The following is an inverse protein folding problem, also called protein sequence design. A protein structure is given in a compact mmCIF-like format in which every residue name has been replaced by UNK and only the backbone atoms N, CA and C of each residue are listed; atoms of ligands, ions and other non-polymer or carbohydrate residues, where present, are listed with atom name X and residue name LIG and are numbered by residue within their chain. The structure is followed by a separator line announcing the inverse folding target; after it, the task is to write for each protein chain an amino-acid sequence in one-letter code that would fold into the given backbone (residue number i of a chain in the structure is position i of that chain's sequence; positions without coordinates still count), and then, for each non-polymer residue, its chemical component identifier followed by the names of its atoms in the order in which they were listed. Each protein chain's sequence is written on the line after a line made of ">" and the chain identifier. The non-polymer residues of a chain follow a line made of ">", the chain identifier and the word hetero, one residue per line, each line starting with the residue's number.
data_IF_972915095313
#
_entry.id   IF_972915095313
#
_cell.length_a   1.000
_cell.length_b   1.000
_cell.length_c   1.000
_cell.angle_alpha   90.00
_cell.angle_beta   90.00
_cell.angle_gamma   90.00
#
_symmetry.space_group_name_H-M   'P 1'
#
loop_
_entity.id
_entity.type
_entity.pdbx_description
1 polymer ?
#
# COMPACT_ATOMS: atom_id res chain seq x y z
N UNK A 1 14.09 -7.22 24.10
CA UNK A 1 13.45 -7.08 23.18
C UNK A 1 12.82 -8.73 22.14
N UNK A 2 11.61 -8.82 22.03
CA UNK A 2 11.16 -10.18 21.42
C UNK A 2 11.65 -10.32 19.73
N UNK A 3 12.26 -10.98 19.32
CA UNK A 3 12.52 -11.96 17.80
C UNK A 3 11.33 -12.34 17.34
N UNK A 4 10.49 -11.60 16.50
CA UNK A 4 9.39 -12.66 15.68
C UNK A 4 10.09 -12.75 13.99
N UNK A 5 9.94 -14.29 13.74
CA UNK A 5 9.81 -14.14 12.16
C UNK A 5 9.08 -13.39 11.33
N UNK A 6 9.51 -12.31 10.36
CA UNK A 6 9.25 -11.88 9.42
C UNK A 6 7.77 -12.32 8.81
N UNK A 7 8.42 -13.71 8.23
CA UNK A 7 7.00 -14.11 7.56
C UNK A 7 5.45 -14.66 9.15
N UNK A 8 5.83 -14.70 9.61
CA UNK A 8 4.69 -14.96 11.07
C UNK A 8 4.29 -13.92 11.21
N UNK A 9 4.70 -12.89 11.48
CA UNK A 9 5.00 -11.22 11.49
C UNK A 9 3.75 -10.71 10.20
N UNK A 10 3.95 -10.83 9.43
CA UNK A 10 3.44 -10.42 7.81
C UNK A 10 2.28 -11.51 8.04
N UNK A 11 1.98 -12.91 7.99
CA UNK A 11 0.87 -13.19 8.18
C UNK A 11 -0.17 -13.14 9.07
N UNK A 12 0.53 -12.53 10.42
CA UNK A 12 -0.48 -11.85 11.34
C UNK A 12 -0.86 -10.88 10.66
N UNK A 13 -0.31 -9.89 10.45
CA UNK A 13 -0.96 -8.33 10.05
C UNK A 13 -1.57 -8.41 8.60
N UNK A 14 -1.81 -9.55 8.17
CA UNK A 14 -2.49 -9.90 7.14
C UNK A 14 -3.71 -10.16 7.35
N UNK A 15 -3.72 -11.19 8.47
CA UNK A 15 -4.76 -11.38 8.95
C UNK A 15 -5.90 -10.17 9.71
N UNK A 16 -5.02 -9.45 10.51
CA UNK A 16 -5.97 -7.93 10.45
C UNK A 16 -6.03 -7.49 9.84
N UNK A 17 -5.71 -6.85 8.39
CA UNK A 17 -6.49 -6.35 7.35
C UNK A 17 -7.27 -6.88 6.96
N UNK A 18 -7.31 -8.31 6.57
CA UNK A 18 -8.86 -9.58 5.88
C UNK A 18 -9.39 -8.80 6.70
N UNK A 19 -9.33 -9.33 7.90
CA UNK A 19 -10.69 -9.21 9.59
C UNK A 19 -11.13 -7.71 9.45
N UNK A 20 -10.22 -7.13 8.79
CA UNK A 20 -10.80 -5.53 8.51
C UNK A 20 -11.08 -5.12 7.40
N UNK A 21 -11.73 -6.28 6.59
CA UNK A 21 -12.28 -5.71 5.00
C UNK A 21 -11.29 -5.94 4.27
N UNK A 22 -10.18 -5.46 3.93
CA UNK A 22 -9.25 -5.87 2.85
C UNK A 22 -9.30 -6.76 1.96
N UNK A 23 -9.01 -6.57 0.56
CA UNK A 23 -9.12 -7.86 -0.02
C UNK A 23 -7.73 -8.51 0.14
N UNK A 24 -7.30 -9.88 -0.18
CA UNK A 24 -6.37 -10.65 -0.01
C UNK A 24 -4.99 -9.90 -0.14
N UNK A 25 -4.85 -9.36 -1.92
CA UNK A 25 -3.95 -8.51 -2.34
C UNK A 25 -3.95 -6.97 -1.84
N UNK A 26 -4.54 -6.35 -1.29
CA UNK A 26 -4.19 -4.71 -0.51
C UNK A 26 -3.76 -5.53 1.09
N UNK A 27 -4.74 -6.69 1.80
CA UNK A 27 -3.86 -7.16 2.86
C UNK A 27 -2.26 -7.54 3.30
N UNK A 28 -2.08 -8.47 1.82
CA UNK A 28 -0.83 -8.98 1.85
C UNK A 28 0.58 -7.43 1.60
N UNK A 29 -0.07 -7.00 0.59
CA UNK A 29 0.83 -5.53 -0.18
C UNK A 29 0.81 -4.89 1.03
N UNK A 30 0.49 -4.18 2.28
CA UNK A 30 0.20 -3.45 3.13
C UNK A 30 1.29 -4.15 4.14
N UNK A 31 0.96 -5.65 4.39
CA UNK A 31 1.49 -6.33 5.62
C UNK A 31 2.91 -6.19 5.02
N UNK A 32 3.28 -6.69 3.79
CA UNK A 32 4.48 -7.16 3.60
C UNK A 32 5.64 -5.33 3.40
N UNK A 33 4.85 -4.19 3.46
CA UNK A 33 5.59 -2.85 3.65
C UNK A 33 5.89 -2.75 4.88
N UNK A 34 4.89 -2.77 5.72
CA UNK A 34 4.77 -2.95 7.14
C UNK A 34 6.23 -3.87 8.08
N UNK A 35 6.09 -4.56 7.43
CA UNK A 35 7.04 -5.52 7.87
C UNK A 35 8.46 -5.36 7.17
N UNK A 36 8.69 -4.86 6.49
CA UNK A 36 9.77 -4.58 5.78
C UNK A 36 10.36 -2.96 5.83
N UNK A 37 9.88 -2.45 6.35
CA UNK A 37 9.84 -1.02 7.20
C UNK A 37 10.58 -1.33 8.66
N UNK A 38 10.22 -2.70 9.10
CA UNK A 38 10.58 -3.07 10.76
C UNK A 38 12.02 -3.57 10.38
N UNK A 39 11.91 -4.54 9.16
CA UNK A 39 13.21 -4.90 8.54
C UNK A 39 14.24 -3.88 8.44
N UNK A 40 13.99 -2.95 7.63
CA UNK A 40 15.09 -2.15 7.49
C UNK A 40 15.03 -0.87 8.23
N UNK A 41 14.80 -1.26 9.61
CA UNK A 41 15.27 -0.20 11.01
C UNK A 41 14.05 0.81 11.40
N UNK A 42 13.25 1.00 10.34
CA UNK A 42 12.19 2.28 10.57
C UNK A 42 11.18 1.70 11.27
N UNK A 43 10.92 1.96 12.47
CA UNK A 43 10.12 1.00 13.50
C UNK A 43 8.75 1.92 13.27
N UNK A 44 9.24 3.05 13.66
CA UNK A 44 7.99 4.23 13.27
C UNK A 44 7.36 4.39 11.77
N UNK A 45 7.36 3.37 11.19
CA UNK A 45 6.71 3.54 9.83
C UNK A 45 6.20 1.48 9.62
N UNK A 46 6.89 0.94 10.99
CA UNK A 46 6.10 -0.32 10.20
C UNK A 46 5.03 -1.16 10.86
N UNK A 47 5.55 -2.26 11.50
CA UNK A 47 3.89 -2.83 11.79
C UNK A 47 2.97 -2.18 13.07
N UNK A 48 4.08 -1.33 14.01
CA UNK A 48 3.19 -0.28 14.83
C UNK A 48 1.72 0.65 13.91
N UNK A 49 1.97 0.71 12.89
CA UNK A 49 1.17 1.83 11.73
C UNK A 49 -0.18 0.71 11.76
N UNK A 50 0.15 -0.59 12.14
CA UNK A 50 -1.59 -1.15 12.18
C UNK A 50 -2.90 -1.02 12.36
N UNK A 51 -2.59 -0.78 13.91
CA UNK A 51 -3.19 0.35 14.84
C UNK A 51 -3.32 1.66 13.78
N UNK A 52 -3.04 2.23 13.40
CA UNK A 52 -3.76 3.61 13.18
C UNK A 52 -4.43 3.08 11.56
N UNK A 53 -3.86 2.17 10.42
CA UNK A 53 -4.50 2.06 9.55
C UNK A 53 -6.07 1.14 10.18
N UNK A 54 -6.06 0.30 10.86
CA UNK A 54 -7.69 -0.20 11.67
C UNK A 54 -8.70 0.77 12.30
N UNK A 55 -8.06 1.66 12.93
CA UNK A 55 -8.67 3.00 13.38
C UNK A 55 -9.60 3.64 11.76
N UNK A 56 -8.52 3.83 10.58
CA UNK A 56 -8.62 4.96 9.85
C UNK A 56 -9.71 4.03 9.01
N UNK A 57 -9.72 2.62 8.54
CA UNK A 57 -10.94 1.97 8.12
C UNK A 57 -12.17 2.06 9.13
N UNK A 58 -12.06 2.29 10.29
CA UNK A 58 -13.34 2.01 11.57
C UNK A 58 -13.32 3.14 11.23
N UNK A 59 -13.04 4.34 11.57
CA UNK A 59 -13.95 5.76 10.93
C UNK A 59 -14.04 6.38 9.64
N UNK A 60 -14.24 5.45 8.74
CA UNK A 60 -14.48 5.37 7.00
C UNK A 60 -13.34 6.40 6.29
N UNK A 61 -12.12 6.85 7.39
CA UNK A 61 -10.91 8.25 6.45
C UNK A 61 -10.38 6.74 5.80
N UNK A 62 -10.17 5.24 5.06
CA UNK A 62 -9.91 4.39 4.64
C UNK A 62 -10.28 3.93 4.00
N UNK A 63 -10.83 3.49 2.93
CA UNK A 63 -11.45 1.99 2.33
C UNK A 63 -10.60 1.44 1.99
N UNK A 64 -10.77 0.13 2.31
CA UNK A 64 -9.57 -1.59 2.57
C UNK A 64 -9.74 -1.88 0.75
N UNK A 65 -11.55 -1.74 0.70
CA UNK A 65 -11.34 -2.04 -0.87
C UNK A 65 -11.40 -1.36 -1.95
N UNK A 66 -11.34 0.40 -2.29
CA UNK A 66 -10.47 1.33 -2.76
C UNK A 66 -9.83 0.75 -3.66
N UNK A 67 -9.75 1.14 -4.71
CA UNK A 67 -9.00 0.50 -6.35
C UNK A 67 -8.68 1.77 -6.71
N UNK A 68 -7.27 2.15 -6.78
CA UNK A 68 -7.07 3.36 -7.41
C UNK A 68 -7.31 3.68 -8.77
N UNK A 69 -7.61 4.76 -9.82
CA UNK A 69 -7.60 5.02 -10.78
C UNK A 69 -7.21 5.98 -11.64
N UNK A 70 -6.88 5.82 -12.73
CA UNK A 70 -6.14 7.06 -13.56
C UNK A 70 -7.57 7.92 -13.59
N UNK A 71 -7.40 9.16 -13.34
CA UNK A 71 -7.75 10.35 -13.77
C UNK A 71 -8.11 11.40 -15.13
N UNK A 72 -6.81 11.55 -15.05
CA UNK A 72 -5.81 11.92 -16.69
C UNK A 72 -4.29 11.03 -16.63
N UNK A 73 -4.69 11.46 -18.06
CA UNK A 73 -3.15 10.65 -18.86
C UNK A 73 -2.26 11.46 -19.67
N UNK A 74 -1.05 11.38 -20.31
CA UNK A 74 -0.78 12.04 -21.66
C UNK A 74 0.17 11.06 -21.46
N UNK A 75 1.31 10.68 -22.53
CA UNK A 75 2.02 9.69 -22.94
C UNK A 75 2.89 9.69 -21.38
N UNK A 76 3.45 11.08 -21.19
CA UNK A 76 4.48 11.06 -19.96
C UNK A 76 4.15 11.48 -18.45
N UNK A 77 2.80 11.79 -18.51
CA UNK A 77 2.18 12.08 -17.22
C UNK A 77 0.79 11.40 -17.07
N UNK A 78 0.70 11.09 -15.67
CA UNK A 78 -0.79 10.45 -15.12
C UNK A 78 -0.81 10.75 -13.84
N UNK A 79 -2.11 11.43 -14.06
CA UNK A 79 -2.96 11.63 -12.65
C UNK A 79 -3.75 10.41 -11.80
N UNK A 80 -3.64 9.68 -10.66
CA UNK A 80 -4.15 8.76 -10.07
C UNK A 80 -5.12 9.10 -8.92
N UNK A 81 -6.69 9.24 -9.01
CA UNK A 81 -6.98 8.91 -7.54
C UNK A 81 -7.19 7.86 -6.62
N UNK A 82 -6.34 7.84 -5.81
CA UNK A 82 -6.05 6.89 -4.86
C UNK A 82 -7.63 6.31 -4.10
N UNK A 83 -8.78 7.02 -4.03
CA UNK A 83 -9.50 7.00 -3.59
C UNK A 83 -9.36 6.18 -2.30
N UNK A 84 -9.20 6.57 -1.47
CA UNK A 84 -9.05 6.66 -0.12
C UNK A 84 -8.62 5.13 0.35
N UNK A 85 -7.65 4.48 -0.82
CA UNK A 85 -6.93 2.89 -0.59
C UNK A 85 -5.77 3.42 0.60
N UNK A 86 -5.27 2.16 0.86
CA UNK A 86 -3.93 2.37 1.42
C UNK A 86 -2.86 3.14 0.73
N UNK A 87 -2.17 3.88 0.76
CA UNK A 87 -1.28 4.15 0.98
C UNK A 87 -0.09 3.54 -0.68
N UNK A 88 0.33 2.12 -0.29
CA UNK A 88 0.79 1.56 -0.66
C UNK A 88 0.43 0.64 -1.90
N UNK A 89 -1.69 0.79 -2.10
CA UNK A 89 -1.90 0.10 -2.81
C UNK A 89 -1.63 1.42 -4.25
N UNK A 90 -2.31 2.08 -4.08
CA UNK A 90 -2.06 3.30 -4.51
C UNK A 90 -0.77 3.60 -5.49
N UNK A 91 0.10 3.65 -4.41
CA UNK A 91 1.66 3.67 -4.94
C UNK A 91 1.70 2.76 -6.31
N UNK A 92 1.62 1.64 -5.90
CA UNK A 92 1.99 0.66 -6.40
C UNK A 92 1.28 0.72 -7.64
N UNK A 93 0.35 1.04 -8.16
CA UNK A 93 -0.30 1.12 -8.97
C UNK A 93 -0.19 2.11 -9.66
N UNK A 94 -0.18 3.45 -9.54
CA UNK A 94 1.29 4.47 -10.04
C UNK A 94 2.61 4.29 -10.66
N UNK A 95 3.20 3.18 -10.30
CA UNK A 95 4.77 2.88 -9.87
C UNK A 95 4.25 2.08 -11.14
N UNK A 96 3.75 0.86 -11.40
CA UNK A 96 3.65 0.00 -12.44
C UNK A 96 3.30 1.08 -14.20
N UNK A 97 2.41 2.37 -13.67
CA UNK A 97 2.19 2.97 -14.95
C UNK A 97 3.24 3.23 -15.45
N UNK A 98 3.82 4.34 -14.28
CA UNK A 98 5.23 4.95 -14.82
C UNK A 98 6.45 4.42 -15.37
N UNK A 99 6.42 3.12 -14.95
CA UNK A 99 7.13 2.04 -15.38
C UNK A 99 7.01 1.86 -16.89
N UNK A 100 5.57 1.39 -17.01
CA UNK A 100 5.32 1.00 -18.67
C UNK A 100 5.49 2.44 -19.30
N UNK A 101 5.03 3.18 -19.48
CA UNK A 101 5.12 4.54 -19.71
C UNK A 101 6.26 5.17 -20.11
N UNK A 102 7.01 4.88 -19.38
CA UNK A 102 8.56 5.06 -19.04
C UNK A 102 9.30 3.97 -20.06
N UNK A 103 9.12 2.94 -20.39
CA UNK A 103 9.70 2.54 -21.23
C UNK A 103 9.19 2.50 -22.63
N UNK A 104 8.51 3.27 -22.88
CA UNK A 104 7.70 3.64 -24.13
C UNK A 104 8.39 5.00 -24.23
N UNK A 105 8.30 5.91 -23.77
CA UNK A 105 8.87 7.44 -23.70
C UNK A 105 10.37 8.04 -23.09
N UNK A 106 10.89 7.04 -22.17
CA UNK A 106 12.09 7.14 -21.73
C UNK A 106 11.84 7.71 -20.26
N UNK A 107 10.87 8.31 -20.16
CA UNK A 107 10.64 8.97 -18.56
C UNK A 107 9.06 9.15 -18.50
N UNK A 108 8.79 8.93 -17.29
CA UNK A 108 7.45 9.16 -17.32
C UNK A 108 7.07 9.80 -15.47
N UNK A 109 6.11 10.43 -15.43
CA UNK A 109 5.93 10.91 -13.90
C UNK A 109 4.05 10.60 -13.64
N UNK A 110 3.78 10.34 -12.65
CA UNK A 110 2.57 9.98 -11.88
C UNK A 110 2.80 10.83 -10.84
N UNK A 111 1.49 10.96 -10.63
CA UNK A 111 0.76 11.54 -8.89
C UNK A 111 -0.60 11.88 -8.79
#
# INVERSE_FOLDING_TARGET
>A
MQTIQAQTLTNYVQKLFAAAGAPASHAERVANSLVSANLAGHDSHGVIRTVQYLNNIKDGMLDPHATPAIVRETGVVTMVDGRRSFGQVAAHYAINIAIEKAKTYGTATTG
#
